data_IF_883419806727
#
_entry.id   IF_883419806727
#
_cell.length_a   1.000
_cell.length_b   1.000
_cell.length_c   1.000
_cell.angle_alpha   90.00
_cell.angle_beta   90.00
_cell.angle_gamma   90.00
#
_symmetry.space_group_name_H-M   'P 1'
#
loop_
_entity.id
_entity.type
_entity.pdbx_description
1 polymer ?
#
# COMPACT_ATOMS: atom_id res chain seq x y z
N UNK A 1 62.06 36.97 63.29
CA UNK A 1 61.99 36.38 61.48
C UNK A 1 61.52 35.64 60.85
N UNK A 2 59.86 35.53 61.28
CA UNK A 2 58.76 34.17 60.54
C UNK A 2 58.41 34.42 59.61
N UNK A 3 58.63 33.53 58.32
CA UNK A 3 57.99 33.30 57.20
C UNK A 3 56.52 32.88 57.00
N UNK A 4 55.82 33.33 56.92
CA UNK A 4 54.23 33.40 57.07
C UNK A 4 54.07 32.54 55.86
N UNK A 5 53.86 31.44 55.52
CA UNK A 5 53.40 30.20 54.47
C UNK A 5 51.81 30.58 53.77
N UNK A 6 51.38 30.99 53.00
CA UNK A 6 50.05 31.32 52.49
C UNK A 6 49.77 30.17 51.46
N UNK A 7 48.76 29.17 51.67
CA UNK A 7 48.25 27.88 51.56
C UNK A 7 46.89 28.62 50.62
N UNK A 8 46.88 28.70 49.09
CA UNK A 8 45.81 28.94 48.57
C UNK A 8 45.32 27.73 48.11
N UNK A 9 43.89 27.59 48.42
CA UNK A 9 42.74 26.76 48.48
C UNK A 9 42.45 26.87 46.82
N UNK A 10 42.77 26.09 46.12
CA UNK A 10 41.79 25.80 44.59
C UNK A 10 40.36 25.15 44.59
N UNK A 11 39.71 25.98 45.23
CA UNK A 11 38.37 24.29 44.40
C UNK A 11 37.89 24.70 43.03
N UNK A 12 38.37 23.65 41.89
CA UNK A 12 37.73 23.46 41.07
C UNK A 12 36.16 23.30 40.93
N UNK A 13 35.26 24.02 40.27
CA UNK A 13 33.78 23.80 40.56
C UNK A 13 33.77 22.68 39.32
N UNK A 14 33.67 21.83 39.28
CA UNK A 14 33.03 21.04 37.91
C UNK A 14 31.37 21.13 37.95
N UNK A 15 30.97 21.66 36.95
CA UNK A 15 30.20 21.98 36.04
C UNK A 15 29.72 21.10 35.47
N UNK A 16 28.89 19.73 36.02
CA UNK A 16 28.31 18.83 35.38
C UNK A 16 27.01 19.71 34.33
N UNK A 17 27.53 19.36 33.34
CA UNK A 17 26.48 20.20 32.30
C UNK A 17 25.81 18.58 31.44
N UNK A 18 24.70 18.61 32.47
CA UNK A 18 23.77 17.94 32.04
C UNK A 18 23.18 17.89 31.13
N UNK A 19 23.68 17.57 29.60
CA UNK A 19 22.97 17.50 28.50
C UNK A 19 21.66 16.45 28.37
N UNK A 20 20.10 17.47 28.77
CA UNK A 20 19.24 16.16 28.58
C UNK A 20 19.10 16.72 26.98
N UNK A 21 19.49 15.37 26.33
CA UNK A 21 19.18 14.59 25.43
C UNK A 21 17.17 14.29 24.89
N UNK A 22 16.93 15.96 24.86
CA UNK A 22 15.37 15.98 24.21
C UNK A 22 15.22 14.68 22.85
N UNK A 23 14.93 13.30 23.17
CA UNK A 23 14.70 12.85 22.35
C UNK A 23 13.49 13.26 21.45
N UNK A 24 13.70 14.01 20.69
CA UNK A 24 11.95 14.16 19.76
C UNK A 24 11.61 12.91 19.48
N UNK A 25 10.43 12.94 20.34
CA UNK A 25 9.23 11.85 19.54
C UNK A 25 9.14 11.88 18.10
N UNK A 26 10.04 10.80 17.21
CA UNK A 26 9.60 10.36 15.76
C UNK A 26 8.67 10.93 15.88
N UNK A 27 7.90 11.95 15.16
CA UNK A 27 6.29 12.02 14.16
C UNK A 27 6.18 11.14 13.59
N UNK A 28 4.80 10.07 14.17
CA UNK A 28 4.10 8.98 13.44
C UNK A 28 3.50 9.41 12.26
N UNK A 29 3.70 8.85 11.39
CA UNK A 29 3.06 8.84 9.93
C UNK A 29 1.63 8.76 10.48
N UNK A 30 0.64 10.16 10.10
CA UNK A 30 -0.77 9.50 10.07
C UNK A 30 -1.31 8.92 9.31
N UNK A 31 -2.36 7.87 9.47
CA UNK A 31 -2.58 7.12 8.24
C UNK A 31 -3.86 6.69 8.44
N UNK A 32 -4.81 6.95 7.25
CA UNK A 32 -5.97 6.34 6.93
C UNK A 32 -6.26 5.22 6.40
N UNK A 33 -6.75 3.92 6.50
CA UNK A 33 -7.82 2.88 5.49
C UNK A 33 -8.63 3.74 5.44
N UNK A 34 -9.19 3.57 3.96
CA UNK A 34 -10.56 3.48 3.82
C UNK A 34 -11.27 2.39 3.01
N UNK A 35 -12.54 2.18 3.43
CA UNK A 35 -12.89 0.72 3.15
C UNK A 35 -14.72 0.56 2.96
N UNK A 36 -15.38 -0.16 2.82
CA UNK A 36 -16.79 -0.57 3.31
C UNK A 36 -17.52 -1.28 1.86
N UNK A 37 -16.57 -0.95 0.66
CA UNK A 37 -17.60 -1.58 -1.04
C UNK A 37 -16.23 -2.25 -1.62
N UNK A 38 -15.68 -3.82 -1.37
CA UNK A 38 -15.46 -4.58 -2.03
C UNK A 38 -15.94 -5.81 -2.94
N UNK A 39 -15.39 -6.32 -4.15
CA UNK A 39 -15.88 -7.66 -4.10
C UNK A 39 -15.30 -8.83 -3.19
N UNK A 40 -13.96 -8.78 -2.71
CA UNK A 40 -13.71 -9.65 -1.91
C UNK A 40 -14.07 -9.41 -1.10
N UNK A 41 -14.61 -10.53 0.11
CA UNK A 41 -15.75 -10.71 0.80
C UNK A 41 -14.69 -10.32 2.03
N UNK A 42 -13.70 -11.08 2.04
CA UNK A 42 -12.61 -10.75 3.40
C UNK A 42 -11.87 -9.40 3.53
N UNK A 43 -12.60 -8.15 2.75
CA UNK A 43 -11.98 -6.80 2.71
C UNK A 43 -11.47 -6.47 4.48
N UNK A 44 -12.66 -6.90 5.17
CA UNK A 44 -12.70 -6.64 6.94
C UNK A 44 -11.74 -6.72 7.31
N UNK A 45 -11.20 -8.28 7.30
CA UNK A 45 -10.29 -8.78 8.03
C UNK A 45 -9.02 -7.99 7.16
N UNK A 46 -8.86 -7.93 6.02
CA UNK A 46 -7.40 -6.86 5.01
C UNK A 46 -7.19 -5.78 6.24
N UNK A 47 -8.68 -5.28 6.07
CA UNK A 47 -8.25 -3.61 6.90
C UNK A 47 -7.55 -3.76 8.66
N UNK A 48 -8.32 -4.98 9.10
CA UNK A 48 -7.58 -5.25 10.36
C UNK A 48 -6.41 -5.68 9.94
N UNK A 49 -5.60 -6.41 9.10
CA UNK A 49 -4.40 -6.99 8.94
C UNK A 49 -3.49 -5.53 8.65
N UNK A 50 -4.01 -4.98 7.60
CA UNK A 50 -3.00 -3.89 7.08
C UNK A 50 -2.62 -2.89 8.22
N UNK A 51 -3.69 -2.33 9.13
CA UNK A 51 -4.04 -1.72 10.20
C UNK A 51 -2.83 -2.25 11.26
N UNK A 52 -2.66 -3.28 11.62
CA UNK A 52 -2.02 -3.98 12.64
C UNK A 52 -0.68 -3.98 12.30
N UNK A 53 -0.26 -4.49 10.68
CA UNK A 53 1.05 -4.88 10.25
C UNK A 53 2.04 -3.40 10.03
N UNK A 54 1.19 -2.12 10.31
CA UNK A 54 1.36 -0.64 10.37
C UNK A 54 1.73 -0.60 11.21
N UNK A 55 0.76 -0.39 12.67
CA UNK A 55 0.97 -0.10 13.84
C UNK A 55 2.18 -0.78 14.66
N UNK A 56 2.48 -2.05 14.17
CA UNK A 56 3.64 -2.96 14.85
C UNK A 56 5.03 -2.89 14.61
N UNK A 57 5.29 -1.15 13.45
CA UNK A 57 6.59 -0.79 13.32
C UNK A 57 6.60 -0.09 14.15
N UNK A 58 5.85 0.69 14.74
CA UNK A 58 5.78 2.22 15.29
C UNK A 58 5.93 3.21 14.96
N UNK A 59 6.16 3.05 13.32
CA UNK A 59 6.15 4.35 12.94
C UNK A 59 4.94 5.12 12.66
N UNK A 60 3.62 4.35 12.49
CA UNK A 60 2.47 4.75 11.88
C UNK A 60 1.41 5.00 12.88
N UNK A 61 0.46 5.58 12.94
CA UNK A 61 -1.09 5.96 13.64
C UNK A 61 -1.74 5.46 12.34
N UNK A 62 -2.88 4.47 12.99
CA UNK A 62 -3.53 4.46 11.39
C UNK A 62 -5.31 4.04 12.00
N UNK A 63 -5.99 5.10 11.45
CA UNK A 63 -7.47 5.47 11.99
C UNK A 63 -8.26 4.89 10.21
N UNK A 64 -9.40 4.23 10.57
CA UNK A 64 -10.16 3.92 9.69
C UNK A 64 -11.55 4.77 9.33
N UNK A 65 -11.72 4.47 7.86
CA UNK A 65 -13.14 5.72 7.71
C UNK A 65 -13.66 4.40 6.91
N UNK A 66 -15.19 4.13 6.97
CA UNK A 66 -15.55 3.28 6.39
C UNK A 66 -16.74 3.40 5.74
N UNK A 67 -17.41 3.73 4.34
CA UNK A 67 -18.51 3.98 3.99
C UNK A 67 -19.91 3.42 5.04
N UNK A 68 -20.65 4.44 5.23
CA UNK A 68 -21.60 3.79 5.77
C UNK A 68 -22.80 2.82 4.87
N UNK A 69 -22.44 2.49 3.68
CA UNK A 69 -22.83 1.10 3.04
C UNK A 69 -22.08 0.64 2.76
N UNK A 70 -21.94 -0.55 3.22
CA UNK A 70 -21.15 -1.68 2.97
C UNK A 70 -21.52 -2.86 2.07
N UNK A 71 -20.56 -3.70 1.20
CA UNK A 71 -20.80 -4.79 0.46
C UNK A 71 -20.35 -5.47 0.56
N UNK A 72 -20.20 -7.05 0.97
CA UNK A 72 -20.04 -7.97 1.17
C UNK A 72 -18.68 -8.54 1.90
N UNK A 73 -18.74 -7.71 2.82
CA UNK A 73 -18.12 -7.58 4.41
C UNK A 73 -18.95 -8.76 5.28
N UNK A 74 -20.00 -9.03 5.25
CA UNK A 74 -20.73 -10.26 5.81
C UNK A 74 -20.23 -9.99 7.07
N UNK A 75 -20.17 -10.96 8.10
CA UNK A 75 -20.04 -11.28 9.52
C UNK A 75 -18.45 -11.09 9.86
N UNK A 76 -18.01 -11.15 8.97
CA UNK A 76 -16.07 -10.60 9.34
C UNK A 76 -15.92 -9.06 9.87
N UNK A 77 -17.74 -7.98 9.49
CA UNK A 77 -17.23 -6.60 10.11
C UNK A 77 -16.76 -6.59 11.72
N UNK A 78 -17.94 -8.14 11.97
CA UNK A 78 -17.99 -8.32 12.98
C UNK A 78 -16.93 -8.69 14.32
N UNK A 79 -16.65 -9.62 13.02
CA UNK A 79 -15.29 -10.37 13.67
C UNK A 79 -13.84 -9.86 13.71
N UNK A 80 -13.71 -9.30 13.27
CA UNK A 80 -12.79 -7.68 12.88
C UNK A 80 -13.23 -6.54 13.26
N UNK A 81 -13.37 -6.34 14.55
CA UNK A 81 -14.04 -4.98 14.85
C UNK A 81 -12.33 -3.39 14.70
N UNK A 82 -13.30 -2.71 14.53
CA UNK A 82 -12.05 -1.52 14.29
C UNK A 82 -12.76 -0.62 15.55
N UNK A 83 -12.13 -0.38 16.64
CA UNK A 83 -12.57 0.61 17.43
C UNK A 83 -12.44 2.26 17.24
N UNK A 84 -13.58 2.50 17.85
CA UNK A 84 -14.48 3.38 16.83
C UNK A 84 -15.05 3.77 15.81
N UNK A 85 -15.27 2.73 15.39
CA UNK A 85 -16.32 2.44 13.89
C UNK A 85 -17.53 2.20 14.69
N UNK A 86 -18.92 3.03 14.17
CA UNK A 86 -19.65 2.88 14.31
C UNK A 86 -20.80 1.84 13.39
N UNK A 87 -21.63 1.27 13.65
CA UNK A 87 -22.17 0.15 13.03
C UNK A 87 -22.92 0.42 11.45
N UNK A 88 -22.46 0.10 10.58
CA UNK A 88 -22.73 0.28 9.00
C UNK A 88 -23.69 -0.77 8.37
N UNK A 89 -24.33 -0.16 7.14
CA UNK A 89 -25.16 -0.64 6.79
C UNK A 89 -25.37 -1.27 5.38
N UNK A 90 -25.27 -3.16 5.58
CA UNK A 90 -24.92 -3.68 4.69
C UNK A 90 -25.92 -3.74 3.69
N UNK A 91 -25.68 -3.58 2.35
CA UNK A 91 -26.34 -3.41 1.27
C UNK A 91 -26.37 -4.74 0.50
N UNK A 92 -26.85 -5.15 -0.22
CA UNK A 92 -27.03 -6.34 -1.51
C UNK A 92 -25.99 -5.88 -2.92
N UNK A 93 -25.62 -5.00 -3.29
CA UNK A 93 -24.85 -4.23 -4.24
C UNK A 93 -24.91 -2.78 -3.77
N UNK A 94 -23.43 -2.67 -4.54
CA UNK A 94 -22.91 -1.32 -3.71
C UNK A 94 -23.40 0.01 -4.43
N UNK A 95 -23.60 1.02 -3.36
CA UNK A 95 -24.16 1.81 -3.63
C UNK A 95 -23.75 3.18 -2.86
N UNK A 96 -23.95 4.48 -3.25
CA UNK A 96 -23.06 5.53 -3.06
C UNK A 96 -23.35 6.15 -1.05
N UNK A 97 -22.54 6.49 -0.97
CA UNK A 97 -22.36 7.08 0.55
C UNK A 97 -22.41 8.99 -0.01
N UNK A 98 -24.00 9.19 0.54
CA UNK A 98 -23.46 10.57 0.43
C UNK A 98 -23.27 11.59 1.59
N UNK A 99 -22.56 10.84 2.31
CA UNK A 99 -21.69 11.08 3.85
C UNK A 99 -20.65 11.23 3.82
N UNK A 100 -20.28 10.14 2.91
CA UNK A 100 -18.62 9.58 2.53
C UNK A 100 -17.49 10.58 2.40
N UNK A 101 -16.88 11.63 3.32
CA UNK A 101 -16.35 12.80 3.62
C UNK A 101 -15.10 12.50 4.57
N UNK A 102 -14.43 11.65 4.35
CA UNK A 102 -12.97 11.84 4.91
C UNK A 102 -12.54 13.08 5.23
N UNK A 103 -12.25 13.28 6.18
CA UNK A 103 -11.03 14.75 6.53
C UNK A 103 -9.78 14.64 6.16
N UNK A 104 -9.33 14.35 5.12
CA UNK A 104 -7.70 13.61 4.51
C UNK A 104 -6.94 14.66 4.73
N UNK A 105 -6.99 15.84 5.40
CA UNK A 105 -5.99 17.02 5.77
C UNK A 105 -5.58 16.46 6.97
N UNK A 106 -6.26 15.84 7.83
CA UNK A 106 -5.57 15.37 9.10
C UNK A 106 -4.53 13.94 8.81
N UNK A 107 -4.27 12.99 7.27
CA UNK A 107 -3.14 12.64 7.13
C UNK A 107 -2.38 12.68 6.19
N UNK A 108 -1.29 12.29 6.50
CA UNK A 108 -0.07 12.03 5.52
C UNK A 108 -0.12 10.77 4.49
N UNK A 109 -0.81 9.93 4.94
CA UNK A 109 -1.17 8.63 3.85
C UNK A 109 -3.07 8.15 3.56
N UNK A 110 -3.21 7.96 2.59
CA UNK A 110 -4.29 6.86 2.82
C UNK A 110 -3.77 5.98 1.72
N UNK A 111 -4.64 4.72 2.38
CA UNK A 111 -4.72 3.60 1.81
C UNK A 111 -6.11 3.33 1.42
N UNK A 112 -6.50 2.63 0.05
CA UNK A 112 -7.10 2.08 -0.80
C UNK A 112 -7.81 0.82 -0.37
N UNK A 113 -9.05 0.21 0.64
CA UNK A 113 -9.04 -0.67 0.19
C UNK A 113 -10.58 -0.97 -0.33
N UNK A 114 -10.75 -0.11 -1.17
CA UNK A 114 -12.43 -0.57 -2.25
C UNK A 114 -12.13 -1.49 -3.05
N UNK A 115 -12.69 -2.45 -3.45
CA UNK A 115 -12.57 -2.81 -5.01
C UNK A 115 -13.82 -2.89 -6.06
N UNK A 116 -13.81 -3.93 -6.79
CA UNK A 116 -14.36 -3.87 -7.93
C UNK A 116 -15.97 -3.48 -7.98
N UNK A 117 -16.31 -2.84 -8.69
CA UNK A 117 -17.93 -1.84 -8.70
C UNK A 117 -18.24 -1.00 -7.36
N UNK A 118 -17.23 -0.99 -6.32
CA UNK A 118 -17.26 0.04 -5.58
C UNK A 118 -18.01 1.05 -5.74
N UNK A 119 -19.02 1.46 -5.31
CA UNK A 119 -19.72 2.73 -5.50
C UNK A 119 -18.97 3.93 -5.71
N UNK A 120 -19.29 5.13 -6.67
CA UNK A 120 -18.62 6.26 -6.84
C UNK A 120 -18.66 7.38 -5.66
N UNK A 121 -17.72 7.79 -5.29
CA UNK A 121 -17.40 8.62 -4.26
C UNK A 121 -18.45 10.13 -4.39
N UNK A 122 -19.03 10.95 -3.01
CA UNK A 122 -19.32 12.47 -3.62
C UNK A 122 -18.26 12.82 -4.36
N UNK A 123 -19.15 13.86 -5.27
CA UNK A 123 -17.90 14.92 -6.24
C UNK A 123 -16.85 15.65 -5.66
N UNK A 124 -17.81 16.08 -4.29
CA UNK A 124 -16.90 16.52 -3.60
C UNK A 124 -15.46 15.93 -2.86
N UNK A 125 -16.03 14.86 -2.20
CA UNK A 125 -14.67 13.53 -1.67
C UNK A 125 -14.16 13.53 -2.76
N UNK A 126 -14.43 13.34 -3.92
CA UNK A 126 -13.13 12.91 -5.33
C UNK A 126 -12.58 14.26 -5.36
N UNK A 127 -12.69 15.14 -5.14
CA UNK A 127 -12.27 16.78 -5.55
C UNK A 127 -11.50 17.19 -4.44
N UNK A 128 -11.33 16.61 -3.25
CA UNK A 128 -10.69 16.77 -2.02
C UNK A 128 -9.83 15.77 -2.05
N UNK A 129 -10.04 14.88 -2.31
CA UNK A 129 -8.81 13.47 -2.64
C UNK A 129 -8.12 14.09 -3.51
N UNK A 130 -8.40 13.89 -4.63
CA UNK A 130 -7.78 14.68 -5.60
C UNK A 130 -6.44 15.59 -5.54
N UNK A 131 -6.62 16.83 -4.66
CA UNK A 131 -6.08 17.89 -4.16
C UNK A 131 -5.57 17.38 -3.02
N UNK A 132 -5.89 16.54 -2.13
CA UNK A 132 -5.00 15.77 -0.82
C UNK A 132 -4.10 15.08 -1.77
N UNK A 133 -4.18 14.11 -2.74
CA UNK A 133 -2.92 13.81 -2.84
C UNK A 133 -1.63 14.58 -4.47
N UNK A 134 -2.67 15.54 -5.29
CA UNK A 134 -1.56 16.24 -6.04
C UNK A 134 -1.10 17.50 -5.12
N UNK A 135 -1.45 17.47 -3.92
CA UNK A 135 -0.29 18.39 -2.93
C UNK A 135 0.75 17.99 -2.00
N UNK A 136 0.63 16.30 -2.25
CA UNK A 136 2.05 15.49 -1.19
C UNK A 136 1.29 14.89 -0.45
N UNK A 137 0.30 14.52 -0.89
CA UNK A 137 -0.35 13.47 0.35
C UNK A 137 -0.25 11.64 0.00
N UNK A 138 0.09 10.80 0.61
CA UNK A 138 0.50 9.56 -0.08
C UNK A 138 -0.45 8.83 -0.39
N UNK A 139 -0.62 7.92 -1.31
CA UNK A 139 -1.59 7.12 -1.49
C UNK A 139 -0.67 5.62 -1.36
N UNK A 140 -1.45 4.62 -1.05
CA UNK A 140 -1.24 3.18 -1.23
C UNK A 140 -2.68 2.59 -2.33
N UNK A 141 -2.43 1.87 -3.24
CA UNK A 141 -3.67 0.97 -3.93
C UNK A 141 -3.15 -0.67 -3.58
N UNK A 142 -4.43 -1.21 -2.89
CA UNK A 142 -4.12 -2.84 -2.53
C UNK A 142 -5.02 -3.56 -4.08
N UNK A 143 -4.45 -4.53 -4.32
CA UNK A 143 -4.92 -5.65 -4.75
C UNK A 143 -6.47 -5.12 -5.66
N UNK A 144 -7.70 -5.29 -4.96
CA UNK A 144 -8.75 -5.07 -6.30
C UNK A 144 -8.99 -3.50 -5.50
N UNK A 145 -8.43 -2.99 -5.01
CA UNK A 145 -8.86 -1.17 -5.14
C UNK A 145 -8.47 -0.96 -6.59
N UNK A 146 -7.18 -0.95 -7.25
CA UNK A 146 -6.73 -0.69 -8.68
C UNK A 146 -8.32 -1.08 -9.49
N UNK A 147 -8.94 -2.17 -9.28
CA UNK A 147 -10.57 -2.18 -9.91
C UNK A 147 -11.44 -1.74 -9.80
N UNK A 148 -11.44 -0.40 -8.68
CA UNK A 148 -12.18 0.82 -8.48
C UNK A 148 -12.46 1.63 -9.62
N UNK A 149 -13.56 2.42 -9.22
CA UNK A 149 -13.74 3.58 -10.11
C UNK A 149 -13.30 4.34 -11.56
N UNK A 150 -13.44 2.75 -12.46
CA UNK A 150 -13.45 3.30 -13.68
C UNK A 150 -12.99 4.39 -14.80
N UNK A 151 -14.40 4.96 -13.94
CA UNK A 151 -14.89 6.48 -14.74
C UNK A 151 -14.58 7.47 -13.69
N UNK A 152 -13.69 7.65 -13.59
CA UNK A 152 -12.99 8.45 -12.38
C UNK A 152 -11.46 8.74 -13.20
N UNK A 153 -11.35 9.68 -13.90
CA UNK A 153 -10.23 9.76 -14.57
C UNK A 153 -8.72 10.39 -13.74
N UNK A 154 -8.97 11.19 -12.32
CA UNK A 154 -7.75 11.38 -12.00
C UNK A 154 -7.34 9.96 -11.19
N UNK A 155 -8.54 8.78 -10.44
CA UNK A 155 -8.03 7.80 -9.95
C UNK A 155 -7.31 6.96 -10.45
N UNK A 156 -7.89 6.90 -11.94
CA UNK A 156 -7.16 5.96 -13.18
C UNK A 156 -5.96 6.76 -13.43
N UNK A 157 -5.29 7.82 -13.58
CA UNK A 157 -3.85 8.06 -13.46
C UNK A 157 -3.11 8.22 -12.04
N UNK A 158 -3.48 8.04 -10.96
CA UNK A 158 -3.22 7.99 -9.21
C UNK A 158 -2.34 6.26 -9.93
N UNK A 159 -3.52 5.55 -10.21
CA UNK A 159 -3.23 4.22 -9.63
C UNK A 159 -2.23 3.79 -10.49
N UNK A 160 -2.47 4.10 -11.90
CA UNK A 160 -1.78 3.85 -13.16
C UNK A 160 -1.86 3.27 -14.12
N UNK A 161 -2.23 1.66 -13.06
CA UNK A 161 -3.20 0.49 -13.99
C UNK A 161 -3.99 0.27 -13.19
N UNK A 162 -5.39 -0.15 -14.34
CA UNK A 162 -6.12 -0.92 -13.67
C UNK A 162 -6.84 -1.97 -14.55
N UNK A 163 -7.94 -2.97 -13.69
CA UNK A 163 -8.49 -3.81 -14.44
C UNK A 163 -9.67 -3.92 -14.18
N UNK A 164 -10.77 -4.34 -15.21
CA UNK A 164 -12.14 -4.38 -15.31
C UNK A 164 -12.85 -3.35 -15.32
N UNK A 165 -14.02 -3.05 -15.13
CA UNK A 165 -15.22 -2.41 -15.00
C UNK A 165 -15.09 -1.61 -16.27
N UNK A 166 -14.94 -1.91 -17.61
CA UNK A 166 -15.26 -2.08 -18.77
C UNK A 166 -13.85 -1.58 -19.50
N UNK A 167 -13.03 -1.07 -18.61
CA UNK A 167 -11.52 -0.55 -19.10
C UNK A 167 -11.31 -1.03 -20.55
N UNK A 168 -10.34 -0.50 -21.30
CA UNK A 168 -10.37 -0.93 -22.62
C UNK A 168 -8.77 -0.13 -23.05
N UNK A 169 -8.89 -0.43 -24.55
CA UNK A 169 -7.03 0.28 -24.97
C UNK A 169 -7.02 1.72 -24.92
N UNK A 170 -9.19 2.59 -24.43
CA UNK A 170 -9.09 3.50 -24.74
C UNK A 170 -8.43 4.40 -23.44
N UNK A 171 -8.43 3.69 -22.62
CA UNK A 171 -8.14 3.37 -20.96
C UNK A 171 -6.71 3.96 -20.89
N UNK A 172 -5.60 3.53 -21.90
CA UNK A 172 -4.17 3.50 -22.04
C UNK A 172 -3.59 1.97 -22.48
N UNK A 173 -2.46 2.03 -22.48
CA UNK A 173 -1.87 1.19 -22.88
C UNK A 173 -1.60 -0.59 -21.60
N UNK A 174 -1.44 -2.03 -22.08
CA UNK A 174 -1.07 -2.90 -21.39
C UNK A 174 0.20 -2.30 -21.07
N UNK A 175 1.16 -2.53 -19.58
CA UNK A 175 2.43 -2.45 -19.72
C UNK A 175 3.20 -3.32 -18.81
N UNK A 176 4.59 -3.80 -19.41
CA UNK A 176 4.20 -4.74 -18.98
C UNK A 176 6.44 -5.24 -19.33
N UNK A 177 7.14 -6.20 -18.85
CA UNK A 177 8.07 -6.84 -19.29
C UNK A 177 8.24 -8.20 -20.29
N UNK A 178 8.44 -7.81 -21.32
CA UNK A 178 9.04 -9.42 -22.27
C UNK A 178 10.15 -10.23 -21.72
N UNK A 179 10.16 -11.14 -22.51
CA UNK A 179 11.32 -12.30 -21.63
C UNK A 179 12.71 -11.64 -22.05
N UNK A 180 13.22 -10.63 -22.93
CA UNK A 180 14.41 -10.12 -22.99
C UNK A 180 14.63 -9.15 -22.01
N UNK A 181 13.72 -8.72 -20.97
CA UNK A 181 13.82 -8.09 -20.13
C UNK A 181 13.53 -6.59 -20.45
N UNK A 182 12.55 -6.35 -22.09
CA UNK A 182 12.22 -5.15 -22.01
C UNK A 182 10.93 -4.51 -21.50
N UNK A 183 10.85 -3.25 -21.63
CA UNK A 183 9.57 -2.49 -20.59
C UNK A 183 8.93 -2.62 -21.69
N UNK A 184 7.70 -3.00 -22.20
CA UNK A 184 6.79 -2.86 -23.13
C UNK A 184 5.63 -2.01 -22.74
N UNK A 185 5.08 -1.21 -23.75
CA UNK A 185 3.84 -0.21 -23.54
C UNK A 185 2.87 -0.68 -24.93
N UNK A 186 2.25 -1.64 -24.78
CA UNK A 186 1.14 -2.11 -25.77
C UNK A 186 -0.03 -1.43 -25.37
N UNK A 187 -0.49 -0.60 -27.00
CA UNK A 187 -2.22 -0.39 -27.40
C UNK A 187 -3.01 -0.69 -28.30
N UNK A 188 -2.44 -1.87 -28.26
CA UNK A 188 -3.40 -2.65 -28.92
C UNK A 188 -4.89 -3.37 -28.33
N UNK A 189 -6.13 -3.16 -28.85
CA UNK A 189 -7.48 -3.64 -28.14
C UNK A 189 -7.09 -4.94 -27.79
N UNK A 190 -7.70 -5.12 -26.77
CA UNK A 190 -7.99 -6.57 -25.85
C UNK A 190 -8.86 -6.32 -24.25
N UNK A 191 -8.69 -7.39 -23.88
CA UNK A 191 -9.60 -7.57 -22.33
C UNK A 191 -8.39 -6.97 -21.48
N UNK A 192 -9.42 -5.88 -20.61
CA UNK A 192 -8.69 -5.49 -19.56
C UNK A 192 -8.70 -6.17 -18.07
N UNK A 193 -7.77 -6.60 -17.50
CA UNK A 193 -7.96 -7.32 -16.15
C UNK A 193 -8.25 -8.64 -16.38
N UNK A 194 -7.06 -9.43 -15.87
CA UNK A 194 -7.41 -10.93 -15.74
C UNK A 194 -6.76 -11.61 -14.39
N UNK A 195 -6.73 -13.00 -14.24
CA UNK A 195 -5.93 -13.18 -13.23
C UNK A 195 -6.02 -15.20 -13.70
N UNK A 196 -4.85 -15.42 -13.17
CA UNK A 196 -4.80 -17.61 -13.07
C UNK A 196 -5.77 -18.15 -11.63
N UNK A 197 -5.02 -19.09 -11.56
CA UNK A 197 -5.81 -19.44 -10.46
C UNK A 197 -4.90 -19.09 -9.10
N UNK A 198 -5.58 -18.81 -7.75
CA UNK A 198 -4.34 -18.37 -6.89
C UNK A 198 -3.87 -19.53 -6.19
N UNK A 199 -2.15 -19.49 -6.98
CA UNK A 199 -1.60 -20.22 -7.24
C UNK A 199 0.24 -19.47 -5.96
N UNK A 200 1.35 -19.95 -6.18
CA UNK A 200 2.30 -19.46 -5.54
C UNK A 200 3.26 -18.71 -6.28
N UNK A 201 3.69 -17.29 -6.56
CA UNK A 201 4.55 -17.24 -8.00
C UNK A 201 5.88 -16.35 -7.16
N UNK A 202 6.40 -16.59 -8.66
CA UNK A 202 8.05 -15.90 -8.19
C UNK A 202 7.66 -14.35 -8.33
N UNK A 203 7.83 -13.35 -7.68
CA UNK A 203 8.26 -11.82 -7.55
C UNK A 203 9.40 -11.85 -8.12
N UNK A 204 9.91 -10.99 -8.83
CA UNK A 204 10.97 -10.22 -9.42
C UNK A 204 11.21 -8.90 -9.40
N UNK A 205 12.32 -8.67 -8.53
CA UNK A 205 12.69 -6.96 -8.97
C UNK A 205 13.04 -6.44 -10.04
N UNK A 206 12.41 -5.31 -10.58
CA UNK A 206 12.87 -4.73 -11.66
C UNK A 206 13.73 -3.15 -11.61
N UNK A 207 13.38 -3.01 -10.07
CA UNK A 207 14.11 -1.74 -10.39
C UNK A 207 14.31 -1.57 -8.61
N UNK A 208 16.08 -2.18 -8.20
CA UNK A 208 16.52 -2.44 -7.07
C UNK A 208 17.34 -1.07 -6.24
N UNK A 209 17.10 0.40 -7.25
CA UNK A 209 17.95 1.18 -6.25
C UNK A 209 16.48 2.29 -5.97
N UNK A 210 15.44 1.39 -6.06
CA UNK A 210 14.16 2.54 -5.43
C UNK A 210 14.10 2.04 -3.84
N UNK A 211 14.00 3.07 -3.04
CA UNK A 211 13.97 3.17 -1.56
C UNK A 211 12.80 1.85 -1.04
N UNK A 212 11.97 1.50 -1.80
CA UNK A 212 10.79 0.34 -1.67
C UNK A 212 11.56 -1.00 -1.57
N UNK A 213 12.06 -1.21 -2.40
CA UNK A 213 12.99 -2.28 -3.36
C UNK A 213 14.34 -2.77 -2.81
N UNK A 214 15.52 -1.60 -2.86
CA UNK A 214 16.17 -1.54 -2.20
C UNK A 214 16.56 -2.80 -1.16
N UNK A 215 17.75 -3.27 -0.96
CA UNK A 215 17.85 -4.54 -0.24
C UNK A 215 17.12 -5.65 0.03
N UNK A 216 16.35 -5.67 -1.18
CA UNK A 216 15.23 -6.66 -1.09
C UNK A 216 16.01 -7.82 -2.15
N UNK A 217 15.89 -9.19 -2.12
CA UNK A 217 16.50 -10.04 -2.78
C UNK A 217 15.96 -9.70 -3.64
N UNK A 218 16.86 -10.15 -5.53
CA UNK A 218 16.39 -10.02 -6.31
C UNK A 218 14.88 -10.64 -6.77
N UNK A 219 14.54 -11.82 -6.30
CA UNK A 219 13.63 -12.82 -6.70
C UNK A 219 13.41 -13.22 -5.21
N UNK A 220 11.96 -13.65 -5.18
CA UNK A 220 11.45 -14.33 -3.77
C UNK A 220 9.93 -14.94 -4.21
N UNK A 221 9.74 -15.70 -3.46
CA UNK A 221 8.11 -16.73 -3.71
C UNK A 221 7.36 -15.49 -2.88
N UNK A 222 6.26 -15.38 -3.71
CA UNK A 222 5.10 -15.40 -2.93
C UNK A 222 3.83 -15.78 -2.82
N UNK A 223 3.58 -16.00 -1.51
CA UNK A 223 1.89 -17.07 -1.09
C UNK A 223 1.29 -17.33 -2.04
N UNK A 224 0.28 -18.23 -1.92
CA UNK A 224 -1.11 -18.52 -2.92
C UNK A 224 -1.75 -16.96 -3.02
N UNK A 225 -2.02 -16.30 -4.40
CA UNK A 225 -2.51 -15.49 -4.62
C UNK A 225 -2.96 -14.66 -5.89
N UNK A 226 -4.24 -14.32 -6.06
CA UNK A 226 -4.48 -14.04 -7.49
C UNK A 226 -3.53 -12.98 -8.00
N UNK A 227 -2.65 -13.55 -9.14
CA UNK A 227 -1.59 -12.93 -10.16
C UNK A 227 -2.26 -11.71 -10.82
N UNK A 228 -2.56 -11.01 -10.72
CA UNK A 228 -3.78 -10.02 -12.05
C UNK A 228 -2.27 -9.59 -13.22
N UNK A 229 -3.10 -9.89 -14.15
CA UNK A 229 -2.58 -9.82 -15.41
C UNK A 229 -3.38 -8.51 -16.46
N UNK A 230 -2.94 -8.15 -17.70
CA UNK A 230 -3.31 -7.24 -18.40
C UNK A 230 -4.01 -6.58 -17.95
N UNK A 231 -3.85 -5.88 -16.61
CA UNK A 231 -3.84 -4.31 -16.45
C UNK A 231 -3.87 -3.46 -17.92
N UNK A 232 -5.08 -1.97 -17.61
CA UNK A 232 -3.86 -1.48 -18.34
C UNK A 232 -4.76 0.56 -17.61
N UNK A 233 -4.00 1.41 -18.43
CA UNK A 233 -4.45 2.64 -17.53
C UNK A 233 -3.45 3.58 -18.56
N UNK A 234 -3.34 4.84 -17.82
CA UNK A 234 -2.90 6.39 -18.15
C UNK A 234 -1.08 5.52 -18.50
N UNK A 235 -0.82 4.61 -17.30
CA UNK A 235 0.67 4.62 -16.87
C UNK A 235 1.36 5.76 -17.29
N UNK A 236 1.09 6.57 -16.70
CA UNK A 236 1.87 8.08 -16.47
C UNK A 236 2.25 7.70 -15.42
N UNK A 237 4.10 8.66 -15.48
CA UNK A 237 4.55 8.82 -14.43
C UNK A 237 4.72 7.51 -13.08
N UNK A 238 4.62 6.29 -14.16
CA UNK A 238 5.12 5.56 -13.65
C UNK A 238 6.20 4.36 -13.70
N UNK A 239 6.60 4.13 -12.68
CA UNK A 239 8.12 3.01 -12.72
C UNK A 239 7.46 2.04 -11.93
N UNK A 240 7.83 0.85 -12.67
CA UNK A 240 7.52 -0.82 -12.37
C UNK A 240 8.67 -1.30 -11.55
N UNK A 241 8.42 -1.60 -10.13
CA UNK A 241 9.46 -1.97 -9.19
C UNK A 241 9.82 -3.77 -9.21
N UNK A 242 8.36 -4.42 -9.37
CA UNK A 242 8.49 -5.74 -9.32
C UNK A 242 7.35 -6.21 -10.56
N UNK A 243 7.91 -7.58 -10.91
CA UNK A 243 7.03 -8.15 -11.69
C UNK A 243 6.92 -9.57 -11.33
N UNK A 244 6.08 -10.23 -11.83
CA UNK A 244 5.80 -11.90 -11.47
C UNK A 244 5.51 -12.68 -13.18
N UNK A 245 6.16 -13.70 -13.67
CA UNK A 245 5.54 -14.45 -15.01
C UNK A 245 4.47 -15.08 -15.10
N UNK A 246 3.38 -14.59 -15.63
CA UNK A 246 1.82 -14.65 -15.87
C UNK A 246 1.44 -15.88 -16.66
N UNK A 247 2.15 -17.32 -16.21
CA UNK A 247 2.32 -18.51 -17.11
C UNK A 247 1.18 -18.42 -17.95
N UNK A 248 0.94 -19.12 -19.17
CA UNK A 248 0.05 -19.51 -19.56
C UNK A 248 -0.53 -21.14 -19.64
N UNK A 249 0.00 -21.55 -18.94
CA UNK A 249 -0.50 -23.37 -18.33
C UNK A 249 -0.91 -22.79 -17.25
N UNK A 250 -1.19 -21.77 -16.47
CA UNK A 250 -2.43 -21.32 -15.15
C UNK A 250 -2.99 -19.58 -16.04
N UNK A 251 -3.26 -20.42 -17.06
CA UNK A 251 -4.49 -18.83 -17.63
C UNK A 251 -3.65 -17.76 -17.98
N UNK A 252 -2.14 -17.49 -17.26
CA UNK A 252 -1.86 -16.41 -17.52
C UNK A 252 -1.73 -15.94 -18.87
N UNK A 253 -0.59 -14.60 -18.88
CA UNK A 253 -0.59 -14.20 -20.65
C UNK A 253 0.51 -14.62 -21.24
N UNK A 254 1.73 -15.14 -20.46
CA UNK A 254 3.24 -15.36 -20.89
C UNK A 254 3.84 -14.19 -20.77
N UNK A 255 3.54 -13.14 -20.22
CA UNK A 255 4.42 -12.28 -19.99
C UNK A 255 4.72 -11.57 -18.20
N UNK A 256 5.91 -10.96 -17.81
CA UNK A 256 5.97 -10.37 -16.94
C UNK A 256 5.36 -9.40 -16.46
N UNK A 257 3.88 -9.27 -15.87
CA UNK A 257 2.63 -8.28 -15.12
C UNK A 257 3.43 -7.80 -14.04
N UNK A 258 3.23 -6.29 -14.14
CA UNK A 258 3.22 -5.83 -13.12
C UNK A 258 2.78 -6.25 -11.34
N UNK A 259 3.70 -6.00 -10.83
CA UNK A 259 3.22 -6.42 -9.27
C UNK A 259 2.93 -5.42 -8.14
N UNK A 260 4.42 -4.69 -8.27
CA UNK A 260 4.61 -3.35 -7.26
C UNK A 260 4.88 -2.25 -8.88
N UNK A 261 4.17 -1.11 -8.08
CA UNK A 261 4.67 -0.18 -8.65
C UNK A 261 4.70 1.49 -8.04
N UNK A 262 4.90 2.50 -8.29
CA UNK A 262 5.12 3.35 -7.96
C UNK A 262 4.08 4.86 -9.17
N UNK A 263 3.64 5.62 -8.43
CA UNK A 263 3.36 6.34 -9.34
C UNK A 263 3.38 7.99 -9.00
N UNK A 264 3.63 9.10 -9.62
CA UNK A 264 3.80 10.34 -9.39
C UNK A 264 2.81 11.02 -9.84
N UNK A 265 1.65 11.77 -8.62
CA UNK A 265 0.44 12.58 -9.25
C UNK A 265 0.54 13.94 -8.84
N UNK A 266 1.22 14.91 -9.29
CA UNK A 266 1.37 16.36 -8.52
C UNK A 266 2.24 16.31 -7.69
N UNK A 267 2.49 16.45 -6.22
CA UNK A 267 3.30 16.27 -5.61
C UNK A 267 3.22 15.26 -4.43
N UNK A 268 1.91 14.59 -4.62
CA UNK A 268 1.96 13.34 -4.02
C UNK A 268 2.95 11.90 -5.01
N UNK A 269 3.10 11.06 -3.85
CA UNK A 269 3.57 9.86 -4.14
C UNK A 269 2.64 8.56 -3.88
N UNK A 270 2.27 7.68 -4.93
CA UNK A 270 1.48 6.46 -4.63
C UNK A 270 2.13 5.07 -4.94
N UNK A 271 1.82 4.33 -3.89
CA UNK A 271 2.59 3.01 -3.81
C UNK A 271 1.08 2.05 -4.39
N UNK A 272 1.57 1.36 -5.80
CA UNK A 272 0.95 0.55 -5.90
C UNK A 272 0.71 -1.28 -6.02
N UNK A 273 0.15 -2.00 -5.18
CA UNK A 273 0.21 -3.70 -4.85
C UNK A 273 -0.60 -4.39 -5.63
N UNK A 274 -0.33 -4.98 -6.58
CA UNK A 274 -1.31 -5.90 -7.21
C UNK A 274 -1.58 -6.93 -6.08
N UNK A 275 -1.20 -7.36 -5.02
CA UNK A 275 -1.12 -8.49 -4.19
C UNK A 275 -2.27 -8.20 -3.58
N UNK A 276 -2.37 -9.38 -3.01
CA UNK A 276 -3.82 -9.20 -1.18
C UNK A 276 -4.82 -9.86 -1.77
N UNK A 277 -5.56 -10.34 -2.61
CA UNK A 277 -6.65 -11.20 -2.89
C UNK A 277 -7.67 -11.63 -1.27
N UNK A 278 -6.76 -12.26 -0.62
CA UNK A 278 -7.53 -13.00 0.93
C UNK A 278 -6.63 -12.73 2.02
N UNK A 279 -6.89 -12.95 3.05
CA UNK A 279 -5.63 -12.90 4.43
C UNK A 279 -4.51 -14.03 4.44
N UNK A 280 -4.95 -15.36 3.75
CA UNK A 280 -3.05 -15.94 3.46
C UNK A 280 -1.86 -15.29 2.59
N UNK A 281 -2.57 -14.81 1.21
CA UNK A 281 -2.31 -13.80 0.36
C UNK A 281 -1.64 -12.77 1.14
N UNK A 282 -1.87 -11.26 2.13
CA UNK A 282 -1.64 -10.58 2.78
C UNK A 282 -1.10 -10.88 4.12
N UNK A 283 -1.08 -11.97 4.66
CA UNK A 283 -0.16 -12.40 6.11
C UNK A 283 1.59 -12.96 4.89
N UNK A 284 1.76 -13.37 3.84
CA UNK A 284 3.16 -13.31 3.38
C UNK A 284 3.69 -12.22 3.57
N UNK A 285 4.80 -12.72 4.19
CA UNK A 285 6.24 -11.94 4.57
C UNK A 285 6.43 -10.96 3.98
N UNK A 286 6.75 -11.14 2.18
CA UNK A 286 6.76 -10.37 0.97
C UNK A 286 5.70 -8.84 1.23
N UNK A 287 4.66 -9.69 1.39
CA UNK A 287 3.49 -8.76 1.52
C UNK A 287 3.80 -7.16 2.36
N UNK A 288 3.60 -8.09 3.68
CA UNK A 288 3.76 -7.36 4.86
C UNK A 288 4.81 -6.42 4.58
N UNK A 289 5.96 -6.81 3.93
CA UNK A 289 7.18 -5.88 3.88
C UNK A 289 7.03 -4.89 2.99
N UNK A 290 6.39 -5.06 2.14
CA UNK A 290 6.22 -4.28 0.72
C UNK A 290 5.34 -3.49 0.94
N UNK A 291 4.40 -3.65 1.85
CA UNK A 291 2.92 -2.75 2.05
C UNK A 291 3.89 -1.80 3.38
N UNK A 292 4.65 -2.17 4.11
CA UNK A 292 4.92 -1.17 4.91
C UNK A 292 5.99 -0.16 4.40
N UNK A 293 6.98 -0.35 3.93
CA UNK A 293 7.81 0.09 3.25
C UNK A 293 7.35 1.04 2.29
N UNK A 294 6.62 0.77 1.21
CA UNK A 294 5.96 1.37 0.10
C UNK A 294 4.74 1.99 1.04
N UNK A 295 4.23 2.08 2.21
CA UNK A 295 3.27 3.07 2.58
C UNK A 295 3.99 4.00 3.58
N UNK A 296 5.69 3.91 3.89
CA UNK A 296 6.49 4.77 4.55
C UNK A 296 6.84 5.47 3.37
N UNK A 297 7.20 5.40 2.12
CA UNK A 297 8.14 5.96 1.00
C UNK A 297 6.63 6.80 0.51
N UNK A 298 5.14 6.37 0.67
CA UNK A 298 4.52 6.92 -0.28
C UNK A 298 4.41 8.17 0.43
N UNK A 299 4.29 8.32 2.01
CA UNK A 299 4.24 9.42 2.72
C UNK A 299 5.41 10.18 3.24
N UNK A 300 6.66 9.90 2.97
CA UNK A 300 8.00 10.66 3.47
C UNK A 300 8.85 10.63 2.70
N UNK A 301 8.68 10.00 0.93
CA UNK A 301 9.70 9.83 -0.02
C UNK A 301 10.86 8.92 0.85
N UNK A 302 10.62 8.29 1.80
CA UNK A 302 12.13 7.66 1.95
C UNK A 302 11.54 6.33 2.86
N UNK A 303 12.57 5.46 2.83
CA UNK A 303 12.11 3.88 3.79
C UNK A 303 13.22 3.74 4.84
N UNK A 304 12.62 3.54 6.08
CA UNK A 304 13.91 2.89 7.02
C UNK A 304 13.57 1.48 7.50
N UNK A 305 12.79 0.93 7.12
CA UNK A 305 12.05 0.12 7.17
C UNK A 305 12.89 -1.22 7.19
N UNK A 306 13.41 -1.91 8.26
CA UNK A 306 14.72 -2.88 7.71
C UNK A 306 13.72 -4.61 7.06
N UNK A 307 14.74 -4.87 6.70
CA UNK A 307 14.30 -6.47 5.73
C UNK A 307 14.19 -7.15 6.94
N UNK A 308 13.08 -8.16 7.20
CA UNK A 308 12.69 -9.09 8.19
C UNK A 308 13.19 -10.48 8.52
N UNK A 309 14.43 -11.14 8.99
CA UNK A 309 15.16 -12.34 8.82
C UNK A 309 14.72 -13.16 8.39
N UNK A 310 13.10 -13.39 8.29
CA UNK A 310 11.96 -14.05 7.86
C UNK A 310 11.37 -13.71 6.67
N UNK A 311 11.80 -12.70 5.86
CA UNK A 311 11.91 -12.58 4.38
C UNK A 311 11.60 -13.37 3.39
N UNK A 312 10.82 -13.70 2.74
CA UNK A 312 11.00 -15.15 1.63
C UNK A 312 11.95 -15.33 0.98
N UNK A 313 12.31 -16.47 0.35
CA UNK A 313 13.50 -17.54 -0.43
C UNK A 313 12.89 -16.82 -2.14
N UNK A 314 13.78 -17.20 -2.71
CA UNK A 314 13.23 -17.00 -4.23
C UNK A 314 12.46 -18.37 -4.16
N UNK A 315 12.49 -19.59 -3.62
CA UNK A 315 11.58 -20.72 -3.84
C UNK A 315 10.46 -21.36 -3.04
N UNK A 316 10.92 -20.61 -1.50
CA UNK A 316 10.12 -20.52 -0.42
C UNK A 316 9.10 -19.38 0.12
N UNK A 317 7.68 -19.25 -0.18
CA UNK A 317 7.43 -18.56 0.47
C UNK A 317 6.84 -18.55 2.27
N UNK A 318 6.83 -17.38 2.79
CA UNK A 318 7.14 -17.66 4.03
C UNK A 318 5.78 -16.58 4.67
N UNK A 319 5.17 -16.94 5.64
CA UNK A 319 4.12 -16.48 6.04
C UNK A 319 3.85 -16.05 7.63
N UNK A 320 3.05 -15.17 8.35
CA UNK A 320 2.87 -14.58 9.67
C UNK A 320 1.17 -14.86 9.74
N UNK A 321 1.15 -15.63 10.84
CA UNK A 321 -0.07 -15.59 11.67
C UNK A 321 -0.84 -14.03 11.84
N UNK A 322 -1.65 -13.80 11.24
CA UNK A 322 -2.63 -12.39 11.75
C UNK A 322 -3.74 -12.27 11.71
N UNK A 323 -4.50 -11.97 12.91
CA UNK A 323 -3.81 -11.27 13.91
C UNK A 323 -3.78 -12.74 14.87
N UNK A 324 -2.27 -12.23 16.28
CA UNK A 324 -1.85 -12.93 16.63
C UNK A 324 -2.76 -13.27 17.77
N UNK A 325 -3.82 -14.74 17.76
CA UNK A 325 -4.40 -15.10 18.75
C UNK A 325 -3.73 -14.86 20.10
#
# INVERSE_FOLDING_TARGET
MKKLLLIFLYTALISVLSTCTCFAEDKKIKTLIIDGQNNHGQWPKITYMMKGYLEETGLFTVDVVRSDFTWKGGDLIAKYPIVGLEEKTAVEKPETDPNFSPDFSKYDLVISNFGWRAAPWPERTQKEFESFISNGGGLVVIHAADNSYPEWPAFNKMIGLGGWGGRNEKDGPYVYYNDAGELIRNVEAGKCGGHGPRSEFQIQIRKNDHPITKDLPEKWMHSKDELYNSLRGPAENMTILATAYSDKEEKGTGRHEPILMTIEYGKGKVFHSTLGHVDYSVACVGFITTLQRGAQWAATGKVSIEIPKDFPTAVQSSSRDYPKE
#
